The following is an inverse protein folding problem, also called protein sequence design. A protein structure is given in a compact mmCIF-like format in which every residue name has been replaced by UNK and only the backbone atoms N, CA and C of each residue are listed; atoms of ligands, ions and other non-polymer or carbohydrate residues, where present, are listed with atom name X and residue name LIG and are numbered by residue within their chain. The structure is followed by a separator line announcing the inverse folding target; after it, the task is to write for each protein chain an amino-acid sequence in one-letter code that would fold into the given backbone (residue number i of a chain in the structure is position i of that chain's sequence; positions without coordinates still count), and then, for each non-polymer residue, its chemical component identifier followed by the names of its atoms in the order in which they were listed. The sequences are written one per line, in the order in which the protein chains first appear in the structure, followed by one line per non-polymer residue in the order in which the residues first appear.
data_IF_682656454618
#
_entry.id   IF_682656454618
#
_cell.length_a   1.000
_cell.length_b   1.000
_cell.length_c   1.000
_cell.angle_alpha   90.00
_cell.angle_beta   90.00
_cell.angle_gamma   90.00
#
_symmetry.space_group_name_H-M   'P 1'
#
loop_
_entity.id
_entity.type
_entity.pdbx_description
1 polymer ?
#
# COMPACT_ATOMS: atom_id res chain seq x y z
N UNK A 1 -13.44 -2.37 -25.45
CA UNK A 1 -13.58 -2.88 -23.68
C UNK A 1 -14.93 -1.84 -23.77
N UNK A 2 -15.59 -2.38 -22.45
CA UNK A 2 -16.65 -1.32 -21.84
C UNK A 2 -16.08 -0.20 -21.20
N UNK A 3 -15.72 0.79 -21.35
CA UNK A 3 -14.96 2.13 -20.16
C UNK A 3 -15.82 2.14 -19.36
N UNK A 4 -17.11 1.92 -18.92
CA UNK A 4 -17.60 2.44 -17.98
C UNK A 4 -17.28 1.99 -16.51
N UNK A 5 -17.16 3.35 -15.96
CA UNK A 5 -16.44 3.20 -13.94
C UNK A 5 -17.36 2.22 -13.81
N UNK A 6 -18.55 1.24 -14.27
CA UNK A 6 -19.10 0.47 -13.14
C UNK A 6 -18.89 -1.12 -13.74
N UNK A 7 -17.40 -1.61 -14.92
CA UNK A 7 -17.04 -2.48 -15.36
C UNK A 7 -16.01 -3.43 -14.31
N UNK A 8 -16.01 -2.78 -13.18
CA UNK A 8 -15.53 -3.47 -12.30
C UNK A 8 -16.07 -4.30 -11.59
N UNK A 9 -15.45 -6.01 -11.69
CA UNK A 9 -16.03 -7.01 -11.44
C UNK A 9 -15.45 -7.41 -9.73
N UNK A 10 -14.47 -6.59 -9.35
CA UNK A 10 -13.63 -7.27 -8.38
C UNK A 10 -12.95 -8.33 -8.51
N UNK A 11 -13.04 -9.13 -9.76
CA UNK A 11 -11.88 -10.17 -9.48
C UNK A 11 -10.50 -10.16 -10.06
N UNK A 12 -10.04 -8.86 -10.28
CA UNK A 12 -8.49 -8.19 -10.86
C UNK A 12 -8.44 -6.88 -10.22
N UNK A 13 -7.34 -7.10 -9.56
CA UNK A 13 -7.13 -6.32 -8.36
C UNK A 13 -5.35 -5.51 -8.92
N UNK A 14 -4.89 -4.41 -8.50
CA UNK A 14 -3.77 -3.63 -8.36
C UNK A 14 -3.27 -3.36 -6.91
N UNK A 15 -1.65 -3.68 -6.62
CA UNK A 15 -1.28 -2.59 -5.91
C UNK A 15 -0.48 -1.50 -6.05
N UNK A 16 -0.50 -0.27 -6.14
CA UNK A 16 0.18 0.82 -6.36
C UNK A 16 1.75 0.61 -5.52
N UNK A 17 3.06 0.09 -6.21
CA UNK A 17 4.18 -0.30 -5.20
C UNK A 17 5.26 1.09 -5.87
N UNK A 18 5.03 2.03 -5.96
CA UNK A 18 5.83 3.30 -6.44
C UNK A 18 4.66 4.50 -5.74
N UNK A 19 5.59 5.76 -6.47
CA UNK A 19 4.93 6.78 -5.74
C UNK A 19 3.40 6.43 -6.53
N UNK A 20 2.61 7.56 -5.93
CA UNK A 20 1.03 7.53 -5.64
C UNK A 20 0.59 8.05 -6.86
N UNK A 21 -0.18 7.30 -7.83
CA UNK A 21 -0.56 7.89 -9.21
C UNK A 21 -1.84 8.24 -8.73
N UNK A 22 -1.68 10.04 -8.48
CA UNK A 22 -3.13 10.87 -8.14
C UNK A 22 -3.99 11.20 -8.99
N UNK A 23 -3.65 11.55 -10.13
CA UNK A 23 -4.56 11.29 -11.22
C UNK A 23 -5.37 9.77 -11.77
N UNK A 24 -5.43 8.92 -10.50
CA UNK A 24 -6.59 7.90 -11.10
C UNK A 24 -7.60 8.17 -9.47
N UNK A 25 -7.20 8.94 -8.90
CA UNK A 25 -8.05 9.74 -7.96
C UNK A 25 -9.31 9.90 -8.33
N UNK A 26 -10.48 9.09 -7.73
CA UNK A 26 -11.84 9.48 -7.87
C UNK A 26 -12.65 8.93 -9.90
N UNK A 27 -11.22 8.19 -9.81
CA UNK A 27 -11.40 7.10 -11.85
C UNK A 27 -11.21 5.52 -11.23
N UNK A 28 -10.67 5.08 -10.04
CA UNK A 28 -10.70 3.84 -9.72
C UNK A 28 -11.23 4.12 -8.22
N UNK A 29 -11.70 2.92 -8.56
CA UNK A 29 -12.28 2.31 -7.04
C UNK A 29 -10.95 1.70 -5.81
N UNK A 30 -11.06 2.52 -4.94
CA UNK A 30 -9.91 2.04 -4.09
C UNK A 30 -10.73 0.68 -2.64
N UNK A 31 -10.09 0.10 -2.66
CA UNK A 31 -10.49 -0.98 -1.58
C UNK A 31 -10.20 -1.09 -0.22
N UNK A 32 -8.87 -0.83 -0.73
CA UNK A 32 -7.86 -1.46 0.69
C UNK A 32 -6.28 -0.59 0.81
N UNK A 33 -5.94 -0.86 1.84
CA UNK A 33 -4.54 -0.65 1.94
C UNK A 33 -3.69 -1.85 2.56
N UNK A 34 -2.79 -1.97 1.70
CA UNK A 34 -1.23 -3.14 2.36
C UNK A 34 -1.10 -2.52 3.46
N UNK A 35 -0.73 -3.65 4.76
CA UNK A 35 -0.45 -2.85 6.07
C UNK A 35 1.14 -3.63 6.26
N UNK A 36 0.66 -4.93 5.69
CA UNK A 36 2.23 -6.05 6.13
C UNK A 36 2.22 -6.44 4.57
N UNK A 37 3.86 -6.71 4.45
CA UNK A 37 4.01 -7.82 2.93
C UNK A 37 4.04 -7.08 2.05
N UNK A 38 4.11 -5.67 1.54
CA UNK A 38 4.44 -4.63 0.99
C UNK A 38 5.49 -4.75 0.15
N UNK A 39 6.62 -5.67 0.54
CA UNK A 39 7.85 -6.02 -0.09
C UNK A 39 7.57 -7.24 -1.09
N UNK A 40 6.74 -8.22 -0.75
CA UNK A 40 6.66 -9.34 -1.23
C UNK A 40 5.59 -9.11 -3.02
N UNK A 41 5.24 -7.57 -2.66
CA UNK A 41 4.14 -7.48 -3.46
C UNK A 41 5.33 -6.78 -4.91
N UNK A 42 5.89 -5.66 -4.04
CA UNK A 42 6.79 -5.07 -5.05
C UNK A 42 8.25 -5.49 -5.61
N UNK A 43 8.59 -6.52 -5.00
CA UNK A 43 9.32 -7.33 -5.33
C UNK A 43 9.34 -8.30 -6.26
N UNK A 44 7.83 -8.43 -6.92
CA UNK A 44 7.37 -9.61 -8.14
C UNK A 44 8.48 -9.18 -9.15
N UNK A 45 8.86 -10.04 -10.38
CA UNK A 45 9.24 -9.68 -11.69
C UNK A 45 8.03 -9.14 -12.50
N UNK A 46 9.29 -8.19 -13.50
CA UNK A 46 8.74 -7.36 -13.93
C UNK A 46 7.91 -8.06 -15.48
N UNK A 47 7.01 -7.77 -15.96
CA UNK A 47 6.54 -8.53 -17.10
C UNK A 47 6.96 -7.74 -18.56
N UNK A 48 7.56 -8.21 -19.29
CA UNK A 48 8.20 -7.95 -20.40
C UNK A 48 7.21 -7.50 -21.64
N UNK A 49 6.06 -8.12 -21.64
CA UNK A 49 5.01 -7.74 -22.47
C UNK A 49 4.17 -6.52 -22.30
N UNK A 50 3.62 -6.18 -23.46
CA UNK A 50 2.48 -5.33 -23.51
C UNK A 50 2.08 -4.74 -22.34
N UNK A 51 2.37 -3.46 -21.94
CA UNK A 51 1.68 -2.70 -20.85
C UNK A 51 2.20 -3.64 -19.24
N UNK A 52 3.34 -4.03 -19.64
CA UNK A 52 4.17 -4.62 -18.17
C UNK A 52 3.57 -6.58 -18.14
N UNK A 53 2.30 -7.00 -18.68
CA UNK A 53 1.94 -8.13 -18.84
C UNK A 53 2.75 -9.57 -18.58
N UNK A 54 2.70 -10.45 -17.81
CA UNK A 54 3.69 -11.67 -18.32
C UNK A 54 3.19 -12.44 -19.49
N UNK A 55 4.52 -12.58 -20.55
CA UNK A 55 4.47 -13.53 -21.85
C UNK A 55 4.45 -15.14 -21.10
N UNK A 56 4.32 -15.59 -21.89
CA UNK A 56 3.97 -17.10 -21.80
C UNK A 56 5.42 -17.77 -21.39
N UNK A 57 6.83 -17.63 -21.69
CA UNK A 57 7.93 -17.75 -21.24
C UNK A 57 8.44 -16.81 -19.80
N UNK A 58 7.70 -16.16 -19.64
CA UNK A 58 7.82 -15.61 -17.68
C UNK A 58 7.35 -16.57 -16.55
N UNK A 59 7.47 -16.53 -15.53
CA UNK A 59 6.42 -17.35 -14.40
C UNK A 59 5.68 -16.74 -13.68
N UNK A 60 4.53 -17.00 -14.25
CA UNK A 60 3.31 -16.13 -13.42
C UNK A 60 3.60 -16.34 -11.96
N UNK A 61 3.48 -15.64 -11.16
CA UNK A 61 3.14 -15.74 -9.49
C UNK A 61 2.34 -16.26 -8.86
N UNK A 62 1.32 -16.84 -8.47
CA UNK A 62 0.00 -17.17 -8.36
C UNK A 62 -0.47 -16.50 -7.12
N UNK A 63 -1.55 -16.39 -7.06
CA UNK A 63 -2.37 -15.97 -5.53
C UNK A 63 -2.19 -17.50 -5.32
N UNK A 64 -1.45 -17.83 -4.07
CA UNK A 64 -2.21 -19.14 -3.39
C UNK A 64 -3.09 -20.06 -2.41
N UNK A 65 -3.75 -18.53 -1.78
CA UNK A 65 -4.68 -18.28 -0.93
C UNK A 65 -4.99 -16.99 -0.55
N UNK A 66 -5.98 -17.11 -0.66
CA UNK A 66 -6.76 -15.82 0.26
C UNK A 66 -7.85 -15.97 1.29
N UNK A 67 -7.62 -15.46 2.46
CA UNK A 67 -9.07 -15.88 3.80
C UNK A 67 -8.54 -13.99 4.09
N UNK A 68 -10.53 -14.17 4.35
CA UNK A 68 -10.41 -13.26 5.55
C UNK A 68 -9.81 -13.89 6.74
N UNK A 69 -9.45 -12.17 7.84
CA UNK A 69 -9.07 -12.47 8.98
C UNK A 69 -10.19 -13.34 10.00
N UNK A 70 -11.47 -12.88 9.99
CA UNK A 70 -12.52 -13.08 10.45
C UNK A 70 -12.88 -15.29 9.97
N UNK A 71 -12.45 -15.22 9.23
CA UNK A 71 -12.57 -17.04 9.02
C UNK A 71 -11.60 -17.85 9.13
N UNK A 72 -10.66 -17.06 9.99
CA UNK A 72 -9.31 -18.06 10.31
C UNK A 72 -9.84 -18.32 11.50
N UNK A 73 -9.75 -19.75 12.07
CA UNK A 73 -9.50 -19.80 13.78
C UNK A 73 -8.72 -18.62 14.23
N UNK A 74 -9.48 -18.84 15.95
CA UNK A 74 -9.32 -17.18 16.43
C UNK A 74 -7.61 -17.10 16.87
N UNK A 75 -6.80 -18.01 17.13
CA UNK A 75 -5.52 -18.62 17.39
C UNK A 75 -4.25 -18.52 16.47
N UNK A 76 -4.97 -18.03 14.79
CA UNK A 76 -4.26 -18.00 13.90
C UNK A 76 -4.42 -16.68 13.26
N UNK A 77 -5.51 -15.93 13.44
CA UNK A 77 -6.06 -14.23 13.05
C UNK A 77 -4.74 -13.28 13.63
N UNK A 78 -4.36 -12.91 12.21
CA UNK A 78 -3.21 -11.59 12.69
C UNK A 78 -3.86 -10.37 13.03
N UNK A 79 -3.36 -9.94 14.57
CA UNK A 79 -3.31 -8.90 15.16
C UNK A 79 -3.09 -7.66 14.82
N UNK A 80 -3.52 -6.63 14.23
CA UNK A 80 -2.85 -5.24 14.25
C UNK A 80 -3.36 -4.16 15.23
N UNK A 81 -2.11 -3.15 15.41
CA UNK A 81 -2.17 -1.67 15.88
C UNK A 81 -2.05 -0.96 14.96
N UNK A 82 -3.15 0.38 14.90
CA UNK A 82 -2.65 1.48 13.47
C UNK A 82 -2.45 2.46 15.05
N UNK A 83 -1.68 3.33 14.53
CA UNK A 83 -1.67 4.63 15.17
C UNK A 83 -2.52 5.46 15.05
N UNK A 84 -3.46 6.11 16.35
CA UNK A 84 -4.80 7.46 15.99
C UNK A 84 -4.38 8.22 15.22
N UNK A 85 -4.60 8.23 14.12
CA UNK A 85 -4.25 9.80 12.98
C UNK A 85 -5.05 11.19 13.76
N UNK A 86 -5.70 10.99 15.27
CA UNK A 86 -6.13 12.12 15.61
C UNK A 86 -5.76 12.34 16.67
N UNK A 87 -4.48 11.71 17.13
CA UNK A 87 -3.77 11.71 18.44
C UNK A 87 -2.52 12.87 18.39
N UNK A 88 -2.28 13.51 19.50
CA UNK A 88 -1.12 14.54 19.32
C UNK A 88 -0.10 13.72 19.05
N UNK A 89 -0.25 12.55 18.97
CA UNK A 89 1.50 12.13 18.78
C UNK A 89 1.73 11.63 17.03
N UNK A 90 0.61 11.54 16.55
CA UNK A 90 0.53 11.38 14.89
C UNK A 90 0.95 12.97 14.69
N UNK A 91 0.21 14.23 15.29
CA UNK A 91 1.06 15.37 14.80
C UNK A 91 2.23 15.42 14.92
N UNK A 92 2.81 14.94 15.88
CA UNK A 92 4.51 14.92 16.38
C UNK A 92 5.04 14.33 15.10
N UNK A 93 4.86 13.34 15.02
CA UNK A 93 4.59 12.10 13.74
C UNK A 93 5.04 12.94 12.62
N UNK A 94 4.23 13.53 12.28
CA UNK A 94 3.96 14.36 11.03
C UNK A 94 5.27 15.52 10.87
N UNK A 95 4.92 16.26 12.19
CA UNK A 95 6.18 17.29 12.45
C UNK A 95 7.85 16.81 12.30
N UNK A 96 7.91 15.42 12.61
CA UNK A 96 9.18 15.08 12.47
C UNK A 96 9.17 14.52 10.98
N UNK A 97 8.50 14.14 10.31
CA UNK A 97 8.88 13.60 8.85
C UNK A 97 8.94 14.90 8.10
N UNK A 98 8.08 16.23 8.06
CA UNK A 98 8.33 17.63 7.64
C UNK A 98 9.50 17.82 7.89
N UNK A 99 9.91 17.46 8.93
CA UNK A 99 11.20 18.84 9.67
C UNK A 99 12.30 18.41 10.19
N UNK A 100 12.83 16.85 9.48
CA UNK A 100 13.44 16.16 9.90
C UNK A 100 15.00 16.85 9.98
N UNK A 101 15.77 16.58 11.47
CA UNK A 101 16.65 17.57 11.65
C UNK A 101 17.96 16.78 12.69
N UNK A 102 18.79 16.46 11.87
CA UNK A 102 19.84 15.12 12.09
C UNK A 102 21.34 15.76 11.54
N UNK A 103 22.03 15.01 12.13
CA UNK A 103 23.64 15.43 11.15
C UNK A 103 23.75 15.35 9.84
N UNK A 104 22.44 14.38 9.27
CA UNK A 104 22.31 14.45 7.84
C UNK A 104 21.36 15.57 7.18
N UNK A 105 21.02 16.31 7.72
CA UNK A 105 20.01 17.16 7.37
C UNK A 105 20.26 18.61 7.42
N UNK A 106 20.88 19.39 6.69
CA UNK A 106 21.01 21.06 7.20
C UNK A 106 20.18 21.56 7.26
N UNK A 107 19.25 21.61 6.35
CA UNK A 107 18.02 22.46 5.43
C UNK A 107 16.89 21.18 6.02
N UNK A 108 15.62 21.57 6.47
CA UNK A 108 14.22 20.91 6.89
C UNK A 108 13.49 20.83 5.70
N UNK A 109 12.86 19.81 5.32
CA UNK A 109 11.43 20.30 3.68
C UNK A 109 10.64 21.34 4.12
N UNK A 110 10.24 21.25 5.32
CA UNK A 110 9.52 22.34 5.60
C UNK A 110 7.54 21.09 5.48
N UNK A 111 7.56 19.72 4.89
CA UNK A 111 6.61 19.93 4.65
C UNK A 111 6.41 18.28 4.24
N UNK A 112 5.36 17.44 4.13
CA UNK A 112 5.63 16.00 3.48
C UNK A 112 4.33 15.92 2.86
N UNK A 113 4.56 14.99 1.49
CA UNK A 113 3.36 14.43 1.16
C UNK A 113 2.86 13.66 1.74
N UNK A 114 1.37 13.74 1.32
CA UNK A 114 0.36 12.68 2.06
C UNK A 114 0.45 11.50 1.50
N UNK A 115 1.06 11.25 0.41
CA UNK A 115 1.27 9.67 0.32
C UNK A 115 3.01 9.04 0.89
N UNK A 116 3.81 10.25 1.19
CA UNK A 116 4.81 9.76 1.99
C UNK A 116 5.39 9.91 3.20
N UNK A 117 3.55 10.23 4.10
CA UNK A 117 3.77 10.25 5.64
C UNK A 117 2.88 8.66 5.55
N UNK A 118 2.98 7.57 5.93
CA UNK A 118 2.63 6.47 6.47
C UNK A 118 2.40 6.41 7.69
N UNK A 119 0.89 5.96 7.63
CA UNK A 119 -0.06 5.93 9.09
C UNK A 119 1.10 4.80 9.76
N UNK A 120 1.73 4.67 10.47
CA UNK A 120 2.32 3.42 11.65
C UNK A 120 1.26 2.43 12.34
N UNK A 121 1.88 1.01 11.55
CA UNK A 121 0.84 -0.13 11.98
C UNK A 121 2.40 -1.18 12.48
N UNK A 122 1.07 -1.84 13.27
CA UNK A 122 2.45 -2.46 13.97
C UNK A 122 1.64 -4.02 14.22
N UNK A 123 1.89 -5.40 14.72
CA UNK A 123 1.44 -6.49 14.92
C UNK A 123 1.33 -6.57 16.62
N UNK A 124 -0.30 -6.84 17.36
CA UNK A 124 -0.24 -6.53 18.23
C UNK A 124 1.07 -8.14 19.04
N UNK A 125 1.52 -7.18 20.25
CA UNK A 125 2.31 -8.49 21.20
C UNK A 125 1.14 -9.51 21.30
#
# INVERSE_FOLDING_TARGET
RNLSPDAGTGAELYAVIGQAPRQLDRNIAVVGRIIEGMAHLSSLPRGSGDLGFYTAQEHRVPILSVRLASDLPEAERPRFQQMDTTSPSFADYLRLRANRKDDFYDRPAGGVDLCNAPVPVRPTP
#
